data_IF_253004841917
#
_entry.id   IF_253004841917
#
_cell.length_a   1.000
_cell.length_b   1.000
_cell.length_c   1.000
_cell.angle_alpha   90.00
_cell.angle_beta   90.00
_cell.angle_gamma   90.00
#
_symmetry.space_group_name_H-M   'P 1'
#
loop_
_entity.id
_entity.type
_entity.pdbx_description
1 polymer ?
#
# COMPACT_ATOMS: atom_id res chain seq x y z
N UNK A 1 2.90 20.03 -2.88
CA UNK A 1 2.29 19.32 -1.90
C UNK A 1 1.33 18.05 -2.59
N UNK A 2 0.73 17.04 -2.16
CA UNK A 2 0.48 15.80 -3.09
C UNK A 2 -0.37 15.48 -2.15
N UNK A 3 -1.68 14.64 -2.21
CA UNK A 3 -2.76 14.10 -2.05
C UNK A 3 -2.44 13.11 -0.99
N UNK A 4 -1.16 12.22 -1.13
CA UNK A 4 -0.37 11.20 0.14
C UNK A 4 0.66 10.81 -1.15
N UNK A 5 0.81 9.39 -0.20
CA UNK A 5 1.89 8.78 -1.16
C UNK A 5 1.51 7.30 -0.92
N UNK A 6 2.00 6.55 -2.06
CA UNK A 6 1.85 5.13 -2.30
C UNK A 6 3.10 4.63 -2.46
N UNK A 7 3.46 3.68 -2.21
CA UNK A 7 5.03 2.89 -2.25
C UNK A 7 4.53 1.27 -2.12
N UNK A 8 4.79 1.29 -4.19
CA UNK A 8 4.69 -0.24 -4.69
C UNK A 8 5.51 -0.59 -5.10
N UNK A 9 6.50 -1.72 -4.88
CA UNK A 9 5.89 -2.53 -4.23
C UNK A 9 6.87 -1.91 -3.07
N UNK A 10 6.70 -2.19 -1.66
CA UNK A 10 6.98 -2.11 -0.61
C UNK A 10 8.12 -3.03 0.01
N UNK A 11 9.32 -2.89 0.44
CA UNK A 11 10.14 -4.03 0.92
C UNK A 11 10.12 -3.92 2.51
N UNK A 12 10.70 -4.94 2.96
CA UNK A 12 10.53 -4.88 4.44
C UNK A 12 11.53 -3.84 4.81
N UNK A 13 12.43 -3.68 3.94
CA UNK A 13 13.61 -3.35 4.31
C UNK A 13 13.04 -1.37 4.42
N UNK A 14 12.63 -1.09 3.18
CA UNK A 14 11.43 -0.09 3.68
C UNK A 14 10.82 0.06 4.78
N UNK A 15 9.64 -1.03 4.90
CA UNK A 15 8.89 -0.99 5.74
C UNK A 15 9.71 -0.37 7.41
N UNK A 16 10.91 -1.19 7.52
CA UNK A 16 11.80 -1.14 8.41
C UNK A 16 12.31 -0.07 8.95
N UNK A 17 12.44 0.95 7.75
CA UNK A 17 12.68 1.84 8.14
C UNK A 17 12.12 3.43 8.44
N UNK A 18 10.70 3.10 7.41
CA UNK A 18 9.33 3.72 8.08
C UNK A 18 9.05 3.85 9.12
N UNK A 19 9.21 2.37 10.29
CA UNK A 19 8.89 2.30 11.17
C UNK A 19 9.95 2.79 12.20
N UNK A 20 11.22 3.25 12.15
CA UNK A 20 12.20 3.52 12.82
C UNK A 20 11.87 5.05 12.94
N UNK A 21 11.54 5.22 11.62
CA UNK A 21 11.31 6.97 11.27
C UNK A 21 12.99 7.38 10.64
N UNK A 22 14.24 6.29 10.41
CA UNK A 22 15.16 6.39 9.41
C UNK A 22 15.21 6.90 7.92
N UNK A 23 15.48 7.90 8.03
CA UNK A 23 14.95 8.85 6.96
C UNK A 23 16.38 8.89 6.19
N UNK A 24 17.30 8.08 5.67
CA UNK A 24 18.28 8.40 4.74
C UNK A 24 17.95 8.45 3.57
N UNK A 25 17.28 8.35 2.85
CA UNK A 25 17.01 8.40 1.40
C UNK A 25 15.45 8.91 1.03
N UNK A 26 15.42 9.52 -0.46
CA UNK A 26 14.05 10.42 -0.52
C UNK A 26 13.07 9.42 -0.37
N UNK A 27 12.79 8.35 -0.33
CA UNK A 27 11.26 7.45 -0.38
C UNK A 27 10.93 7.46 1.41
N UNK A 28 12.09 7.36 2.00
CA UNK A 28 11.95 7.65 3.54
C UNK A 28 11.64 8.86 4.26
N UNK A 29 12.33 9.96 3.49
CA UNK A 29 12.36 11.12 4.11
C UNK A 29 10.48 11.31 3.29
N UNK A 30 10.39 11.14 2.20
CA UNK A 30 8.82 12.13 1.84
C UNK A 30 7.41 10.80 2.78
N UNK A 31 7.93 9.43 3.15
CA UNK A 31 7.26 8.81 3.60
C UNK A 31 6.90 9.46 5.31
N UNK A 32 8.06 10.06 5.84
CA UNK A 32 8.26 10.62 6.96
C UNK A 32 7.54 11.90 7.25
N UNK A 33 7.45 12.63 6.21
CA UNK A 33 6.45 13.82 6.09
C UNK A 33 5.42 13.61 5.57
N UNK A 34 5.23 12.45 5.43
CA UNK A 34 3.17 12.09 4.73
C UNK A 34 2.63 11.94 6.10
N UNK A 35 3.62 11.14 6.67
CA UNK A 35 3.00 10.79 8.16
C UNK A 35 2.74 11.96 9.34
N UNK A 36 3.49 13.27 9.12
CA UNK A 36 4.06 14.01 9.56
C UNK A 36 2.40 14.70 9.47
N UNK A 37 2.24 15.01 8.36
CA UNK A 37 1.08 15.81 7.57
C UNK A 37 -0.30 15.04 7.48
N UNK A 38 -0.26 13.65 8.25
CA UNK A 38 -1.61 13.08 8.84
C UNK A 38 -2.16 12.51 7.17
N UNK A 39 -1.47 12.99 5.63
CA UNK A 39 -2.01 12.13 4.45
C UNK A 39 -1.87 11.15 4.17
N UNK A 40 -2.53 10.78 3.39
CA UNK A 40 -3.05 8.87 3.62
C UNK A 40 -1.18 8.61 2.71
N UNK A 41 -1.00 7.45 3.66
CA UNK A 41 0.36 6.83 2.97
C UNK A 41 -0.29 5.20 2.67
N UNK A 42 -0.05 4.77 1.63
CA UNK A 42 -0.21 3.43 1.34
C UNK A 42 1.05 2.51 1.13
N UNK A 43 1.37 1.67 1.77
CA UNK A 43 2.10 0.73 1.82
C UNK A 43 2.12 -0.79 1.06
N UNK A 44 2.19 -1.09 -0.13
CA UNK A 44 1.85 -2.37 -0.70
C UNK A 44 3.14 -3.33 -0.52
N UNK A 45 2.87 -4.14 0.71
CA UNK A 45 4.21 -4.32 1.34
C UNK A 45 3.73 -6.10 0.88
N UNK A 46 5.15 -6.33 0.45
CA UNK A 46 4.51 -7.96 0.76
C UNK A 46 5.68 -8.67 0.82
N UNK A 47 5.70 -9.81 1.27
CA UNK A 47 6.88 -10.88 1.85
C UNK A 47 6.33 -12.20 2.15
N UNK A 48 7.25 -13.05 2.02
CA UNK A 48 6.73 -14.22 2.08
C UNK A 48 8.21 -15.72 2.41
N UNK A 49 8.39 -15.96 3.68
CA UNK A 49 7.17 -15.93 4.62
C UNK A 49 7.97 -14.75 5.64
N UNK A 50 6.85 -14.27 6.34
CA UNK A 50 6.77 -12.79 7.23
C UNK A 50 7.72 -13.46 8.59
N UNK A 51 8.29 -12.32 9.17
CA UNK A 51 9.20 -12.84 10.13
C UNK A 51 8.05 -12.51 11.50
N UNK A 52 8.83 -12.57 12.79
CA UNK A 52 7.86 -11.54 13.70
C UNK A 52 8.12 -10.50 13.97
N UNK A 53 9.69 -10.17 13.20
CA UNK A 53 9.88 -8.72 12.94
C UNK A 53 8.95 -7.99 12.34
N UNK A 54 9.17 -8.27 10.84
CA UNK A 54 7.86 -8.07 10.16
C UNK A 54 6.70 -7.48 10.28
N UNK A 55 6.41 -8.98 11.14
CA UNK A 55 4.82 -8.38 11.54
C UNK A 55 4.45 -7.95 12.57
N UNK A 56 5.27 -7.16 13.53
CA UNK A 56 5.33 -5.99 14.46
C UNK A 56 5.47 -5.17 13.55
N UNK A 57 6.56 -4.97 12.52
CA UNK A 57 6.80 -3.39 11.82
C UNK A 57 5.16 -3.24 11.10
N UNK A 58 4.92 -3.83 10.78
CA UNK A 58 3.61 -4.18 9.76
C UNK A 58 2.57 -3.36 10.93
N UNK A 59 2.27 -4.47 11.63
CA UNK A 59 1.35 -4.07 12.68
C UNK A 59 1.30 -2.52 12.99
N UNK A 60 2.78 -2.21 14.20
CA UNK A 60 2.71 -0.67 14.86
C UNK A 60 2.44 0.28 13.29
N UNK A 61 3.14 0.09 12.49
CA UNK A 61 2.93 1.42 10.95
C UNK A 61 1.31 0.66 10.69
N UNK A 62 0.34 0.33 10.95
CA UNK A 62 -0.78 0.37 10.79
C UNK A 62 -1.67 1.07 12.19
N UNK A 63 -1.82 1.09 12.82
CA UNK A 63 -1.55 1.84 14.03
C UNK A 63 -1.48 3.23 13.32
N UNK A 64 -0.77 3.53 12.80
CA UNK A 64 -0.72 5.09 12.77
C UNK A 64 -1.69 6.16 11.76
N UNK A 65 -2.73 6.92 12.09
CA UNK A 65 -3.45 7.08 11.16
C UNK A 65 -3.33 7.47 9.83
N UNK A 66 -4.09 7.08 9.29
CA UNK A 66 -4.04 7.48 7.84
C UNK A 66 -2.95 6.74 6.70
N UNK A 67 -2.24 5.30 8.03
CA UNK A 67 -1.41 4.45 7.29
C UNK A 67 -2.05 3.40 6.92
N UNK A 68 -2.48 2.69 5.79
CA UNK A 68 -3.16 1.46 5.02
C UNK A 68 -1.67 0.86 4.67
N UNK A 69 -1.74 -0.21 5.05
CA UNK A 69 -1.09 -1.65 4.23
C UNK A 69 -1.71 -2.25 3.76
N UNK A 70 -1.79 -2.31 2.79
CA UNK A 70 -2.82 -3.22 1.41
C UNK A 70 -1.62 -4.24 0.93
N UNK A 71 -1.49 -5.21 1.00
CA UNK A 71 -0.88 -5.88 0.36
C UNK A 71 -1.47 -6.45 -1.31
N UNK A 72 -0.34 -6.57 -2.16
CA UNK A 72 -1.33 -6.39 -3.42
C UNK A 72 -0.99 -7.80 -3.96
N UNK A 73 -2.56 -8.47 -3.63
CA UNK A 73 -2.44 -9.81 -3.49
C UNK A 73 -3.78 -10.32 -4.61
N UNK A 74 -3.61 -11.15 -5.16
CA UNK A 74 -4.51 -11.56 -6.82
C UNK A 74 -5.44 -12.05 -5.98
N UNK A 75 -6.73 -12.07 -6.86
CA UNK A 75 -7.83 -12.14 -6.01
C UNK A 75 -8.54 -12.86 -7.21
N UNK A 76 -9.57 -14.13 -6.65
CA UNK A 76 -10.25 -14.82 -7.82
C UNK A 76 -11.67 -14.49 -7.55
N UNK A 77 -12.11 -13.53 -6.52
CA UNK A 77 -13.75 -13.50 -6.15
C UNK A 77 -14.74 -13.29 -7.25
N UNK A 78 -13.48 -12.17 -8.05
CA UNK A 78 -14.73 -11.62 -9.08
C UNK A 78 -14.38 -12.46 -10.92
N UNK A 79 -13.89 -13.84 -10.18
CA UNK A 79 -13.34 -14.73 -11.19
C UNK A 79 -13.22 -13.70 -12.60
N UNK A 80 -11.53 -13.50 -12.36
CA UNK A 80 -10.89 -12.67 -13.44
C UNK A 80 -10.35 -13.20 -14.60
N UNK A 81 -10.41 -12.92 -15.84
CA UNK A 81 -10.48 -13.58 -16.71
C UNK A 81 -8.90 -13.63 -17.53
N UNK A 82 -8.15 -12.68 -16.94
CA UNK A 82 -6.94 -12.43 -17.32
C UNK A 82 -5.87 -12.09 -16.28
N UNK A 83 -4.79 -12.13 -16.36
CA UNK A 83 -3.76 -11.69 -15.07
C UNK A 83 -3.75 -10.14 -15.73
N UNK A 84 -3.95 -9.31 -16.89
CA UNK A 84 -4.28 -8.22 -16.62
C UNK A 84 -5.46 -7.80 -15.70
N UNK A 85 -6.25 -7.98 -16.08
CA UNK A 85 -8.08 -7.46 -15.05
C UNK A 85 -7.74 -7.78 -13.85
N UNK A 86 -6.66 -9.00 -13.02
CA UNK A 86 -6.31 -9.14 -11.76
C UNK A 86 -5.53 -7.80 -11.43
N UNK A 87 -4.83 -7.34 -12.35
CA UNK A 87 -3.69 -7.17 -11.93
C UNK A 87 -4.11 -5.46 -11.53
N UNK A 88 -5.09 -5.38 -12.39
CA UNK A 88 -6.30 -3.67 -12.63
C UNK A 88 -7.02 -3.41 -11.07
N UNK A 89 -7.60 -4.89 -10.78
CA UNK A 89 -8.04 -5.06 -9.45
C UNK A 89 -7.10 -4.62 -8.06
N UNK A 90 -5.82 -5.13 -8.14
CA UNK A 90 -5.14 -4.70 -7.48
C UNK A 90 -4.65 -3.48 -7.43
N UNK A 91 -4.34 -2.77 -8.43
CA UNK A 91 -4.24 -1.34 -8.83
C UNK A 91 -5.83 -0.34 -8.00
N UNK A 92 -6.70 -0.99 -8.53
CA UNK A 92 -7.85 -0.06 -8.21
C UNK A 92 -7.78 -0.05 -6.35
N UNK A 93 -7.69 -1.31 -6.07
CA UNK A 93 -8.03 -1.37 -4.45
C UNK A 93 -6.21 -0.53 -3.65
N UNK A 94 -5.15 -0.33 -4.61
CA UNK A 94 -4.52 0.68 -3.52
C UNK A 94 -4.87 1.98 -4.01
N UNK A 95 -5.36 2.65 -4.94
CA UNK A 95 -5.86 3.60 -4.88
C UNK A 95 -6.96 4.38 -4.24
N UNK A 96 -7.61 3.32 -3.74
CA UNK A 96 -9.19 3.66 -2.76
C UNK A 96 -9.04 4.41 -1.78
N UNK A 97 -7.79 4.48 -0.90
CA UNK A 97 -7.43 5.32 0.27
C UNK A 97 -7.28 6.73 -0.53
N UNK A 98 -6.96 6.78 -1.74
CA UNK A 98 -6.92 8.37 -1.98
C UNK A 98 -8.21 9.12 -2.59
N UNK A 99 -9.03 8.44 -2.77
CA UNK A 99 -10.28 8.28 -2.90
C UNK A 99 -10.45 8.74 -4.61
N UNK A 100 -9.61 7.55 -5.02
CA UNK A 100 -9.36 7.68 -6.81
C UNK A 100 -10.44 6.08 -7.01
N UNK A 101 -11.13 6.65 -8.22
CA UNK A 101 -12.13 5.48 -8.86
C UNK A 101 -11.58 5.02 -9.70
N UNK A 102 -11.55 3.71 -9.85
CA UNK A 102 -11.03 3.63 -11.24
C UNK A 102 -12.16 3.16 -12.02
N UNK A 103 -12.93 3.68 -13.09
CA UNK A 103 -14.09 2.93 -13.96
C UNK A 103 -13.98 1.69 -14.44
N UNK A 104 -13.08 1.78 -15.00
CA UNK A 104 -13.12 0.21 -15.12
C UNK A 104 -12.97 -1.28 -14.49
N UNK A 105 -12.56 -0.27 -12.98
CA UNK A 105 -13.18 -1.83 -12.34
C UNK A 105 -13.77 -2.10 -12.28
N UNK A 106 -14.55 -0.80 -11.74
CA UNK A 106 -16.28 -1.29 -11.73
C UNK A 106 -16.86 -1.71 -12.73
N UNK A 107 -16.43 -1.79 -14.30
CA UNK A 107 -17.25 -1.84 -15.21
C UNK A 107 -16.82 -3.99 -14.45
N UNK A 108 -15.46 -4.24 -14.60
CA UNK A 108 -15.21 -5.73 -14.42
C UNK A 108 -15.60 -6.48 -13.01
N UNK A 109 -15.99 -5.67 -11.96
CA UNK A 109 -16.75 -6.44 -10.57
C UNK A 109 -17.60 -5.60 -10.60
N UNK A 110 -18.75 -4.65 -11.17
CA UNK A 110 -20.15 -4.58 -10.85
C UNK A 110 -20.82 -5.13 -12.08
N UNK A 111 -20.29 -6.47 -12.97
CA UNK A 111 -21.27 -6.91 -13.54
C UNK A 111 -21.99 -7.97 -12.94
#
# INVERSE_FOLDING_TARGET
QTEGMLIVPCSMKTIAGIHSGYADNLILRAADVTIKEQRPLVLAARETPLSAIHLRNLQELAMIPNVRIIPPMMTFYHMPESIEEMMYHIAAKLLEPFGIEAKEYRRWSGL
#
